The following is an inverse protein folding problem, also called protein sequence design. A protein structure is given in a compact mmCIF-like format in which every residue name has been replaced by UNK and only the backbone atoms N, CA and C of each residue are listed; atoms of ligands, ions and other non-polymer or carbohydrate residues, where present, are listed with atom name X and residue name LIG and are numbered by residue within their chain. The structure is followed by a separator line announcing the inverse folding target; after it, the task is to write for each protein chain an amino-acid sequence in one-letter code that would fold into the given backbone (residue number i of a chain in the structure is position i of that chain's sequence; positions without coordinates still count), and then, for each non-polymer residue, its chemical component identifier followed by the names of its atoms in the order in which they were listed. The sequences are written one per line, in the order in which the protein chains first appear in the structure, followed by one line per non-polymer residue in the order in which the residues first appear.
data_IF_565674602828
#
_entry.id   IF_565674602828
#
_cell.length_a   1.000
_cell.length_b   1.000
_cell.length_c   1.000
_cell.angle_alpha   90.00
_cell.angle_beta   90.00
_cell.angle_gamma   90.00
#
_symmetry.space_group_name_H-M   'P 1'
#
loop_
_entity.id
_entity.type
_entity.pdbx_description
1 polymer ?
#
# COMPACT_ATOMS: atom_id res chain seq x y z
N UNK A 1 -15.99 9.56 1.52
CA UNK A 1 -15.58 10.75 2.05
C UNK A 1 -16.43 12.01 0.96
N UNK A 2 -16.16 12.15 -0.38
CA UNK A 2 -16.58 13.41 -1.20
C UNK A 2 -18.33 13.31 -1.37
N UNK A 3 -18.76 12.21 -1.34
CA UNK A 3 -20.25 12.30 -1.05
C UNK A 3 -20.97 12.48 0.17
N UNK A 4 -19.82 12.36 1.15
CA UNK A 4 -20.19 12.27 2.32
C UNK A 4 -20.05 14.11 2.95
N UNK A 5 -18.84 14.46 2.65
CA UNK A 5 -19.02 15.94 2.45
C UNK A 5 -19.97 16.66 1.78
N UNK A 6 -20.31 16.44 0.50
CA UNK A 6 -21.60 17.22 -0.42
C UNK A 6 -22.78 17.12 0.22
N UNK A 7 -22.94 15.73 0.71
CA UNK A 7 -24.01 15.64 2.11
C UNK A 7 -24.33 16.27 2.74
N UNK A 8 -22.87 16.89 3.45
CA UNK A 8 -22.84 18.12 4.74
C UNK A 8 -22.93 19.69 3.91
N UNK A 9 -23.48 19.78 2.80
CA UNK A 9 -23.45 20.74 2.44
C UNK A 9 -22.52 22.04 2.21
N UNK A 10 -20.96 20.93 2.20
CA UNK A 10 -19.57 21.26 2.70
C UNK A 10 -18.98 22.03 1.16
N UNK A 11 -18.55 22.95 0.78
CA UNK A 11 -17.30 23.31 -0.12
C UNK A 11 -16.92 21.88 -0.56
N UNK A 12 -16.31 21.92 -2.28
CA UNK A 12 -15.62 20.47 -2.85
C UNK A 12 -14.02 21.10 -1.72
N UNK A 13 -13.23 22.18 -1.76
CA UNK A 13 -12.29 22.64 -1.21
C UNK A 13 -12.19 21.48 0.22
N UNK A 14 -13.46 21.69 0.71
CA UNK A 14 -13.38 21.16 2.34
C UNK A 14 -12.72 19.39 2.47
N UNK A 15 -13.82 18.93 1.27
CA UNK A 15 -13.35 17.33 1.23
C UNK A 15 -11.78 17.74 0.32
N UNK A 16 -11.38 18.27 -0.15
CA UNK A 16 -9.98 18.42 -0.39
C UNK A 16 -8.77 18.51 0.85
N UNK A 17 -9.09 19.27 1.70
CA UNK A 17 -8.50 19.77 2.49
C UNK A 17 -8.37 18.69 3.78
N UNK A 18 -9.81 17.51 3.94
CA UNK A 18 -9.35 16.75 5.02
C UNK A 18 -8.74 15.49 4.38
N UNK A 19 -8.96 15.23 2.55
CA UNK A 19 -7.67 14.43 2.44
C UNK A 19 -6.81 15.07 2.59
N UNK A 20 -5.78 15.55 2.40
CA UNK A 20 -4.62 16.57 2.23
C UNK A 20 -4.13 16.30 3.28
N UNK A 21 -5.06 16.68 5.03
CA UNK A 21 -4.47 16.60 5.93
C UNK A 21 -4.56 15.23 6.11
N UNK A 22 -4.68 14.25 5.80
CA UNK A 22 -4.78 12.52 6.30
C UNK A 22 -3.37 12.25 5.53
N UNK A 23 -3.33 12.44 4.13
CA UNK A 23 -1.86 12.02 3.25
C UNK A 23 -0.58 13.15 3.99
N UNK A 24 -1.09 14.36 4.70
CA UNK A 24 0.39 15.23 5.43
C UNK A 24 0.59 14.28 6.81
N UNK A 25 -0.43 13.92 7.68
CA UNK A 25 -0.88 13.23 8.91
C UNK A 25 0.38 11.15 8.26
N UNK A 26 -0.25 11.02 7.37
CA UNK A 26 0.24 9.57 6.37
C UNK A 26 1.83 9.49 6.54
N UNK A 27 2.34 10.19 6.45
CA UNK A 27 3.72 11.38 5.49
C UNK A 27 4.51 11.07 7.20
N UNK A 28 4.13 12.28 8.04
CA UNK A 28 4.70 12.42 9.16
C UNK A 28 4.64 11.02 10.08
N UNK A 29 3.53 10.05 10.26
CA UNK A 29 3.39 9.12 11.33
C UNK A 29 4.35 8.02 10.65
N UNK A 30 4.46 8.64 9.27
CA UNK A 30 5.75 6.90 9.01
C UNK A 30 6.57 7.24 9.34
N UNK A 31 7.02 8.46 9.42
CA UNK A 31 8.74 8.52 10.11
C UNK A 31 8.77 7.95 11.53
N UNK A 32 7.44 8.84 12.50
CA UNK A 32 7.27 8.54 13.85
C UNK A 32 7.16 6.89 14.16
N UNK A 33 6.27 6.06 12.92
CA UNK A 33 6.12 4.51 13.38
C UNK A 33 7.30 3.87 14.26
N UNK A 34 8.82 3.76 13.58
CA UNK A 34 9.27 2.96 14.39
C UNK A 34 9.50 3.27 15.58
N UNK A 35 9.76 4.80 15.78
CA UNK A 35 9.91 5.72 17.56
C UNK A 35 8.79 5.19 18.42
N UNK A 36 7.56 5.14 17.82
CA UNK A 36 6.44 4.32 18.76
C UNK A 36 6.68 2.77 19.32
N UNK A 37 6.93 1.95 17.48
CA UNK A 37 6.53 0.82 18.13
C UNK A 37 8.32 0.11 18.90
N UNK A 38 9.30 1.58 18.82
CA UNK A 38 10.38 1.18 20.01
C UNK A 38 9.97 1.11 21.62
N UNK A 39 9.45 2.24 21.41
CA UNK A 39 8.90 3.02 22.98
C UNK A 39 7.49 1.38 23.54
N UNK A 40 6.98 1.39 22.91
CA UNK A 40 5.35 0.85 23.60
C UNK A 40 5.42 -0.53 22.62
N UNK A 41 6.37 -0.99 22.04
CA UNK A 41 6.14 -2.54 21.15
C UNK A 41 5.23 -2.55 19.92
N UNK A 42 5.36 -3.32 19.22
CA UNK A 42 4.82 -3.67 17.97
C UNK A 42 2.88 -3.55 18.33
N UNK A 43 3.07 -4.91 18.59
CA UNK A 43 1.08 -4.91 18.85
C UNK A 43 1.01 -3.83 19.81
N UNK A 44 1.05 -3.23 20.71
CA UNK A 44 0.47 -2.31 21.41
C UNK A 44 0.81 -1.24 20.37
N UNK A 45 1.11 -0.70 19.87
CA UNK A 45 1.43 0.45 18.88
C UNK A 45 0.20 0.25 17.76
N UNK A 46 -0.26 -1.10 17.10
CA UNK A 46 -0.98 -1.41 16.33
C UNK A 46 -2.09 -1.25 17.19
N UNK A 47 -2.92 -1.79 18.32
CA UNK A 47 -3.36 -1.76 18.87
C UNK A 47 -3.94 -0.26 19.33
N UNK A 48 -3.24 0.66 19.63
CA UNK A 48 -3.50 2.35 19.63
C UNK A 48 -3.97 2.44 18.18
N UNK A 49 -3.14 2.16 17.22
CA UNK A 49 -3.37 3.08 15.95
C UNK A 49 -4.63 2.32 15.37
N UNK A 50 -5.24 0.85 15.83
CA UNK A 50 -6.84 0.77 15.81
C UNK A 50 -7.87 1.90 16.52
N UNK A 51 -7.52 1.83 17.73
CA UNK A 51 -8.07 2.56 18.40
C UNK A 51 -8.12 4.49 17.88
N UNK A 52 -7.17 4.79 17.63
CA UNK A 52 -7.21 5.98 16.47
C UNK A 52 -8.20 6.05 15.44
N UNK A 53 -7.91 5.04 14.76
CA UNK A 53 -9.18 4.60 13.98
C UNK A 53 -10.29 4.84 13.58
N UNK A 54 -10.65 3.77 14.92
CA UNK A 54 -11.88 4.20 15.67
C UNK A 54 -12.22 5.38 16.15
N UNK A 55 -11.79 6.47 16.75
CA UNK A 55 -12.00 8.17 16.77
C UNK A 55 -11.97 8.40 15.50
N UNK A 56 -11.23 8.32 14.99
CA UNK A 56 -10.98 9.11 13.30
C UNK A 56 -13.00 8.83 12.84
N UNK A 57 -13.34 7.52 12.69
CA UNK A 57 -14.83 6.96 12.61
C UNK A 57 -15.52 7.67 13.04
N UNK A 58 -15.39 8.12 14.76
CA UNK A 58 -16.41 8.94 15.10
C UNK A 58 -16.22 9.99 15.07
N UNK A 59 -15.22 10.59 14.96
CA UNK A 59 -15.26 12.05 14.45
C UNK A 59 -15.75 12.79 12.87
N UNK A 60 -15.99 11.27 11.90
CA UNK A 60 -16.29 11.62 11.06
C UNK A 60 -17.99 11.52 11.00
N UNK A 61 -18.40 10.56 11.59
CA UNK A 61 -19.66 10.46 12.25
C UNK A 61 -20.25 11.73 12.97
N UNK A 62 -19.31 12.27 14.03
CA UNK A 62 -19.80 13.81 14.56
C UNK A 62 -19.61 14.93 13.41
N UNK A 63 -18.74 14.88 12.36
CA UNK A 63 -18.87 16.12 11.56
C UNK A 63 -20.31 16.24 11.17
N UNK A 64 -21.08 15.71 11.10
CA UNK A 64 -22.93 15.80 10.70
C UNK A 64 -23.04 16.87 11.90
N UNK A 65 -22.32 17.31 13.00
CA UNK A 65 -22.66 18.07 14.22
C UNK A 65 -21.94 19.48 14.02
N UNK A 66 -20.67 18.86 13.38
CA UNK A 66 -19.69 19.89 13.25
C UNK A 66 -18.70 19.61 12.19
N UNK A 67 -18.56 20.37 10.93
CA UNK A 67 -17.71 19.57 9.98
C UNK A 67 -16.34 20.07 10.11
N UNK A 68 -15.70 20.37 11.31
CA UNK A 68 -14.56 21.10 11.34
C UNK A 68 -14.01 18.74 12.05
N UNK A 69 -14.91 18.43 12.61
CA UNK A 69 -14.40 17.09 12.87
C UNK A 69 -13.58 16.38 12.42
N UNK A 70 -14.41 16.21 10.89
CA UNK A 70 -13.83 15.56 10.17
C UNK A 70 -12.45 15.94 9.50
N UNK A 71 -11.63 16.93 9.88
CA UNK A 71 -10.61 18.05 9.84
C UNK A 71 -9.91 16.51 10.48
N UNK A 72 -10.16 16.75 12.11
CA UNK A 72 -9.47 16.03 13.08
C UNK A 72 -9.57 14.21 12.76
N UNK A 73 -10.50 13.59 12.14
CA UNK A 73 -10.75 12.91 11.66
C UNK A 73 -10.10 11.93 10.56
N UNK A 74 -9.89 13.33 9.36
CA UNK A 74 -8.49 12.94 8.36
C UNK A 74 -7.24 12.67 9.37
N UNK A 75 -6.75 13.56 9.81
CA UNK A 75 -5.43 13.68 10.73
C UNK A 75 -5.17 11.84 11.13
N UNK A 76 -6.35 11.65 11.98
CA UNK A 76 -6.42 10.74 12.62
C UNK A 76 -6.19 9.28 11.70
N UNK A 77 -7.18 8.91 10.48
CA UNK A 77 -7.09 8.12 9.68
C UNK A 77 -5.47 8.02 9.00
N UNK A 78 -4.76 9.17 8.75
CA UNK A 78 -3.79 9.30 8.34
C UNK A 78 -2.73 8.47 9.17
N UNK A 79 -2.50 8.62 10.25
CA UNK A 79 -1.67 8.37 11.46
C UNK A 79 -1.84 6.98 11.92
N UNK A 80 -3.43 6.63 11.61
CA UNK A 80 -3.33 5.24 12.01
C UNK A 80 -3.64 4.18 10.80
N UNK A 81 -3.41 4.48 9.33
CA UNK A 81 -3.48 3.88 8.45
C UNK A 81 -1.74 4.02 8.48
N UNK A 82 -0.92 4.65 8.26
CA UNK A 82 0.36 4.75 8.00
C UNK A 82 0.92 3.82 9.17
N UNK A 83 0.77 3.84 10.61
CA UNK A 83 1.08 2.86 11.36
C UNK A 83 0.91 1.18 11.25
N UNK A 84 -0.27 1.29 11.17
CA UNK A 84 -0.99 -0.21 10.80
C UNK A 84 -0.17 -0.30 9.30
N UNK A 85 0.13 0.16 8.26
CA UNK A 85 0.55 -0.35 7.01
C UNK A 85 1.94 -0.90 7.14
N UNK A 86 2.63 -0.21 7.75
CA UNK A 86 4.01 -0.22 8.28
C UNK A 86 3.82 -1.85 9.53
N UNK A 87 3.67 -1.43 10.54
CA UNK A 87 4.14 -2.29 11.91
C UNK A 87 3.32 -3.93 11.51
N UNK A 88 1.90 -3.72 10.44
CA UNK A 88 1.48 -5.13 10.57
C UNK A 88 2.29 -6.33 9.48
N UNK A 89 2.85 -5.52 8.31
CA UNK A 89 4.11 -6.11 7.69
C UNK A 89 4.97 -6.65 8.47
N UNK A 90 5.95 -5.69 9.61
CA UNK A 90 6.30 -6.12 10.16
C UNK A 90 6.88 -7.04 11.47
N UNK A 91 5.49 -6.94 12.20
CA UNK A 91 5.05 -7.93 12.64
C UNK A 91 4.88 -9.32 12.43
N UNK A 92 4.84 -9.92 11.07
CA UNK A 92 4.63 -11.14 10.10
C UNK A 92 6.07 -11.36 10.11
N UNK A 93 6.97 -10.43 9.17
CA UNK A 93 8.33 -10.62 8.86
C UNK A 93 9.55 -11.38 10.15
N UNK A 94 8.96 -10.48 11.01
CA UNK A 94 9.72 -11.08 12.63
C UNK A 94 9.75 -12.36 12.67
N UNK A 95 8.67 -12.80 12.15
CA UNK A 95 7.86 -14.39 13.35
C UNK A 95 8.51 -15.16 12.16
N UNK A 96 8.43 -15.06 10.75
CA UNK A 96 8.76 -16.08 9.32
C UNK A 96 10.06 -15.88 9.26
N UNK A 97 10.32 -17.24 8.64
CA UNK A 97 11.63 -17.75 7.75
C UNK A 97 11.27 -17.02 6.35
N UNK A 98 12.49 -16.79 5.61
CA UNK A 98 12.45 -15.79 4.10
C UNK A 98 11.55 -16.28 3.21
N UNK A 99 11.66 -17.63 3.65
CA UNK A 99 10.76 -18.20 2.12
C UNK A 99 9.20 -18.09 2.18
N UNK A 100 8.65 -18.36 4.03
CA UNK A 100 7.50 -17.59 3.57
C UNK A 100 7.15 -16.37 3.83
N UNK A 101 7.57 -15.27 4.06
CA UNK A 101 7.54 -13.84 4.00
C UNK A 101 6.49 -13.70 2.91
N UNK A 102 7.00 -13.99 1.49
CA UNK A 102 5.69 -13.45 0.52
C UNK A 102 4.82 -14.00 0.74
N UNK A 103 4.25 -15.10 1.11
CA UNK A 103 2.96 -15.76 1.16
C UNK A 103 1.96 -14.78 1.90
N UNK A 104 2.51 -14.59 3.76
CA UNK A 104 1.64 -13.81 4.59
C UNK A 104 1.41 -12.46 3.99
N UNK A 105 2.82 -11.93 3.51
CA UNK A 105 2.16 -10.42 3.06
C UNK A 105 1.69 -10.15 1.77
N UNK A 106 1.23 -11.47 1.33
CA UNK A 106 0.10 -11.51 -0.15
C UNK A 106 -1.04 -11.53 0.89
N UNK A 107 -1.25 -12.20 1.45
CA UNK A 107 -2.57 -12.78 2.66
C UNK A 107 -2.53 -11.15 2.65
N UNK A 108 -1.79 -10.53 4.24
CA UNK A 108 -2.33 -9.20 4.24
C UNK A 108 -2.35 -8.39 3.46
N UNK A 109 -2.19 -8.22 1.95
CA UNK A 109 -2.25 -7.37 0.83
C UNK A 109 -3.07 -7.56 0.62
N UNK A 110 -3.80 -8.81 0.14
CA UNK A 110 -5.12 -9.48 -0.11
C UNK A 110 -6.59 -8.73 0.99
N UNK A 111 -5.93 -9.01 2.50
CA UNK A 111 -6.78 -8.48 3.49
C UNK A 111 -7.85 -7.44 3.53
N UNK A 112 -6.51 -6.04 3.25
CA UNK A 112 -6.61 -4.92 3.10
C UNK A 112 -7.25 -4.38 2.03
N UNK A 113 -6.88 -4.98 0.39
CA UNK A 113 -7.80 -4.45 -0.23
C UNK A 113 -9.21 -4.99 -0.49
N UNK A 114 -9.31 -6.26 0.08
CA UNK A 114 -10.84 -6.83 0.60
C UNK A 114 -11.66 -5.53 1.15
N UNK A 115 -10.86 -5.57 2.46
CA UNK A 115 -11.81 -4.36 3.07
C UNK A 115 -11.98 -2.98 2.22
N UNK A 116 -10.35 -2.25 1.57
CA UNK A 116 -10.64 -1.03 0.57
C UNK A 116 -12.00 -1.31 -0.80
N UNK A 117 -12.18 -2.93 -0.91
CA UNK A 117 -13.28 -2.97 -2.14
C UNK A 117 -14.06 -3.19 -1.96
N UNK A 118 -14.78 -3.77 -0.48
CA UNK A 118 -15.77 -3.56 0.24
C UNK A 118 -16.71 -2.82 0.61
N UNK A 119 -15.87 -1.55 1.35
CA UNK A 119 -16.21 -0.15 1.70
C UNK A 119 -17.02 0.44 1.09
N UNK A 120 -17.33 0.52 -0.30
CA UNK A 120 -18.04 1.69 -0.66
C UNK A 120 -19.27 0.65 -1.16
N UNK A 121 -19.36 -1.12 -1.23
CA UNK A 121 -20.65 -1.87 -1.36
C UNK A 121 -21.23 -1.54 -0.14
N UNK A 122 -20.35 -1.85 0.95
CA UNK A 122 -21.15 -2.03 2.52
C UNK A 122 -21.59 -0.97 2.79
N UNK A 123 -21.05 0.09 2.37
CA UNK A 123 -21.17 1.69 2.84
C UNK A 123 -22.87 2.05 2.35
N UNK A 124 -22.89 1.45 1.13
CA UNK A 124 -23.95 2.02 0.50
C UNK A 124 -25.34 0.87 0.78
N UNK A 125 -25.26 -0.05 0.95
CA UNK A 125 -25.98 -1.74 1.40
C UNK A 125 -26.17 -0.55 3.07
N UNK A 126 -25.15 -0.28 3.80
CA UNK A 126 -25.56 0.26 5.14
C UNK A 126 -26.69 1.57 5.33
N UNK A 127 -26.29 2.36 4.13
CA UNK A 127 -26.87 3.72 4.19
C UNK A 127 -28.24 3.22 3.89
N UNK A 128 -28.80 2.42 3.05
CA UNK A 128 -29.98 1.89 2.90
C UNK A 128 -30.91 1.48 3.68
N UNK A 129 -30.11 0.47 5.05
CA UNK A 129 -30.66 0.56 5.94
C UNK A 129 -30.59 1.30 7.07
N UNK A 130 -29.74 2.20 6.80
CA UNK A 130 -29.90 3.25 8.42
C UNK A 130 -29.89 4.53 8.18
N UNK A 131 -30.30 4.60 6.31
CA UNK A 131 -31.24 6.37 6.49
C UNK A 131 -29.83 7.46 6.78
N UNK A 132 -29.02 7.04 7.32
CA UNK A 132 -27.54 8.77 7.37
C UNK A 132 -25.85 7.59 7.44
N UNK A 133 -25.75 8.43 6.36
CA UNK A 133 -23.87 8.19 6.35
C UNK A 133 -22.98 8.47 7.71
N UNK A 134 -23.44 8.74 8.57
CA UNK A 134 -23.10 9.07 10.06
C UNK A 134 -23.01 7.73 10.82
N UNK A 135 -24.10 7.39 10.67
CA UNK A 135 -24.64 5.59 11.20
C UNK A 135 -23.28 5.03 10.62
N UNK A 136 -23.30 5.19 9.46
CA UNK A 136 -22.35 4.03 8.60
C UNK A 136 -21.14 4.56 9.49
N UNK A 137 -20.57 5.53 9.65
CA UNK A 137 -19.60 5.61 10.43
C UNK A 137 -19.00 5.52 11.65
N UNK A 138 -20.69 5.29 12.28
CA UNK A 138 -20.39 4.41 13.83
C UNK A 138 -20.04 3.49 13.99
N UNK A 139 -21.01 2.58 12.72
CA UNK A 139 -21.01 1.06 12.96
C UNK A 139 -19.17 0.76 12.24
N UNK A 140 -18.48 1.39 11.36
CA UNK A 140 -17.13 1.29 11.36
C UNK A 140 -16.23 1.47 12.72
N UNK A 141 -16.83 2.47 13.21
CA UNK A 141 -15.86 2.48 14.57
C UNK A 141 -16.11 1.32 15.36
N UNK A 142 -17.49 0.86 15.78
CA UNK A 142 -16.89 -0.43 16.47
C UNK A 142 -16.46 -1.41 16.01
N UNK A 143 -16.29 -1.77 14.27
CA UNK A 143 -15.42 -2.68 13.52
C UNK A 143 -13.71 -2.26 13.79
N UNK A 144 -13.56 -1.67 14.29
CA UNK A 144 -12.08 -0.79 14.20
C UNK A 144 -12.32 -0.94 15.91
N UNK A 145 -12.72 -0.61 17.09
CA UNK A 145 -12.78 -1.23 17.96
C UNK A 145 -12.74 -2.75 18.37
N UNK A 146 -13.37 -3.91 17.54
CA UNK A 146 -13.05 -5.32 17.38
C UNK A 146 -11.86 -5.57 17.19
N UNK A 147 -11.38 -5.13 15.61
CA UNK A 147 -10.19 -4.88 15.41
C UNK A 147 -8.83 -4.68 16.20
N UNK A 148 -9.00 -3.39 17.37
CA UNK A 148 -8.22 -3.49 18.66
C UNK A 148 -8.22 -4.20 19.60
N UNK A 149 -8.84 -5.05 19.49
CA UNK A 149 -8.97 -6.06 20.38
C UNK A 149 -8.80 -7.41 19.95
N UNK A 150 -8.42 -7.89 18.65
CA UNK A 150 -8.21 -8.99 18.49
C UNK A 150 -6.60 -8.86 18.03
N UNK A 151 -6.09 -7.68 17.63
CA UNK A 151 -5.05 -7.51 18.42
C UNK A 151 -4.18 -7.59 19.62
N UNK A 152 -5.09 -7.04 20.50
CA UNK A 152 -4.52 -6.95 22.10
C UNK A 152 -4.38 -9.13 22.19
N UNK A 153 -5.78 -9.47 22.23
CA UNK A 153 -5.64 -10.65 22.06
C UNK A 153 -4.37 -11.59 21.42
N UNK A 154 -3.80 -11.33 20.35
CA UNK A 154 -3.09 -11.99 19.94
C UNK A 154 -1.86 -11.57 20.71
N UNK A 155 -1.46 -10.59 21.23
CA UNK A 155 -0.39 -9.96 21.83
C UNK A 155 -0.46 -10.54 23.24
N UNK A 156 -1.34 -10.99 24.00
CA UNK A 156 -1.69 -12.10 24.87
C UNK A 156 -1.42 -13.21 24.49
N UNK A 157 -1.80 -13.60 23.43
CA UNK A 157 -1.34 -15.18 22.86
C UNK A 157 -0.06 -15.34 22.87
N UNK A 158 0.73 -14.21 21.97
CA UNK A 158 2.38 -14.02 21.38
C UNK A 158 3.20 -13.84 22.91
N UNK A 159 2.66 -13.36 23.70
CA UNK A 159 3.45 -12.70 24.92
C UNK A 159 4.97 -13.46 25.18
N UNK A 160 4.35 -14.93 25.29
CA UNK A 160 5.58 -15.78 25.85
C UNK A 160 6.64 -15.80 24.65
N UNK A 161 6.16 -15.41 23.15
CA UNK A 161 7.12 -15.58 22.23
C UNK A 161 8.03 -14.17 21.95
N UNK A 162 7.70 -13.09 22.35
CA UNK A 162 7.78 -11.82 22.47
C UNK A 162 9.17 -11.53 23.07
N UNK A 163 9.51 -12.72 23.83
CA UNK A 163 11.14 -12.35 24.58
C UNK A 163 12.22 -12.37 23.75
N UNK A 164 12.01 -12.04 22.44
CA UNK A 164 12.65 -11.87 21.34
C UNK A 164 13.15 -9.87 21.17
N UNK A 165 14.92 -9.69 21.77
CA UNK A 165 14.69 -8.34 21.39
C UNK A 165 14.51 -7.91 20.36
N UNK A 166 13.49 -6.93 20.59
CA UNK A 166 13.38 -5.60 19.15
C UNK A 166 14.38 -4.78 18.86
N UNK A 167 14.39 -5.58 17.85
CA UNK A 167 15.79 -4.84 16.44
C UNK A 167 15.34 -3.61 16.49
N UNK A 168 16.57 -2.63 16.62
CA UNK A 168 16.55 -1.01 16.60
C UNK A 168 15.57 -0.62 14.75
N UNK A 169 14.17 0.08 15.53
CA UNK A 169 13.58 -0.02 14.51
C UNK A 169 12.95 1.77 14.09
N UNK A 170 13.78 2.69 14.63
CA UNK A 170 14.16 3.59 14.45
C UNK A 170 14.87 3.83 12.57
N UNK A 171 14.32 4.95 12.45
CA UNK A 171 15.16 5.54 10.90
C UNK A 171 16.15 6.53 11.50
N UNK A 172 17.13 6.40 11.19
CA UNK A 172 18.18 7.05 11.46
C UNK A 172 19.30 7.31 9.81
N UNK A 173 19.56 8.29 9.67
CA UNK A 173 19.94 9.13 8.60
C UNK A 173 20.95 8.59 8.44
N UNK A 174 22.01 7.41 9.36
CA UNK A 174 22.89 6.63 8.82
C UNK A 174 22.22 5.19 8.15
N UNK A 175 20.69 4.90 9.19
CA UNK A 175 20.91 3.25 8.31
C UNK A 175 20.27 3.78 6.84
N UNK A 176 19.77 5.18 6.93
CA UNK A 176 19.02 5.85 5.22
C UNK A 176 20.20 5.70 4.17
N UNK A 177 21.24 6.57 4.81
CA UNK A 177 22.06 6.03 4.00
C UNK A 177 23.05 4.92 3.24
N UNK A 178 23.50 4.07 3.90
CA UNK A 178 23.60 2.62 3.80
C UNK A 178 22.60 2.17 3.69
N UNK A 179 21.35 2.19 3.36
CA UNK A 179 20.43 1.36 2.71
C UNK A 179 20.18 1.88 1.08
N UNK A 180 20.11 3.18 0.46
CA UNK A 180 20.13 3.76 -0.36
C UNK A 180 21.99 3.72 -1.38
N UNK A 181 22.59 3.44 -0.37
CA UNK A 181 24.17 3.06 -1.02
C UNK A 181 24.36 1.72 -1.38
N UNK A 182 23.31 0.35 -0.76
CA UNK A 182 23.36 -1.07 -1.44
C UNK A 182 22.02 -1.32 -2.50
N UNK A 183 22.43 -2.53 -2.54
CA UNK A 183 21.27 -3.17 -3.61
C UNK A 183 19.52 -3.23 -3.34
N UNK A 184 19.68 -2.56 -1.60
CA UNK A 184 18.31 -2.80 -1.08
C UNK A 184 17.73 -1.45 -1.97
N UNK A 185 18.31 -0.97 -2.11
CA UNK A 185 17.92 1.12 -2.97
C UNK A 185 17.39 0.49 -4.28
N UNK A 186 17.22 -0.47 -4.81
CA UNK A 186 16.39 -0.94 -6.45
C UNK A 186 14.97 -1.46 -5.91
N UNK A 187 14.56 -2.05 -5.13
CA UNK A 187 13.00 -2.46 -4.76
C UNK A 187 12.35 -1.05 -4.31
N UNK A 188 13.45 -0.16 -3.50
CA UNK A 188 12.42 1.14 -3.18
C UNK A 188 12.34 1.89 -3.93
N UNK A 189 13.26 2.08 -4.97
CA UNK A 189 12.89 2.67 -6.02
C UNK A 189 11.76 2.16 -7.00
N UNK A 190 11.80 0.98 -7.14
CA UNK A 190 10.47 -0.04 -7.93
C UNK A 190 9.34 0.34 -7.46
N UNK A 191 8.95 0.30 -5.91
CA UNK A 191 7.84 0.16 -5.33
C UNK A 191 7.66 1.87 -5.75
N UNK A 192 8.26 2.61 -5.37
CA UNK A 192 8.10 4.33 -5.74
C UNK A 192 7.01 4.37 -6.96
N UNK A 193 8.09 3.87 -7.90
CA UNK A 193 7.95 4.25 -9.60
C UNK A 193 6.48 3.10 -9.57
N UNK A 194 6.13 1.79 -9.07
CA UNK A 194 4.80 1.34 -9.18
C UNK A 194 3.92 2.32 -8.72
N UNK A 195 3.77 2.43 -7.17
CA UNK A 195 2.80 3.23 -6.34
C UNK A 195 2.79 4.67 -7.27
N UNK A 196 3.55 5.54 -8.62
CA UNK A 196 3.24 6.06 -9.27
C UNK A 196 1.93 5.77 -10.29
N UNK A 197 2.15 4.42 -10.78
CA UNK A 197 1.37 3.63 -11.60
C UNK A 197 0.01 3.81 -11.03
N UNK A 198 0.46 3.42 -9.87
CA UNK A 198 -1.57 3.40 -9.54
C UNK A 198 -1.79 4.64 -8.99
N UNK A 199 -0.99 5.62 -8.46
CA UNK A 199 -1.85 6.89 -8.05
C UNK A 199 -2.40 7.60 -9.68
N UNK A 200 -1.07 7.62 -10.81
CA UNK A 200 -1.77 8.13 -11.90
C UNK A 200 -3.53 7.54 -12.72
N UNK A 201 -3.21 5.89 -12.94
CA UNK A 201 -4.29 4.92 -13.17
C UNK A 201 -5.71 5.75 -12.18
N UNK A 202 -5.87 5.57 -10.85
CA UNK A 202 -6.73 5.33 -9.97
C UNK A 202 -7.47 6.89 -9.85
N UNK A 203 -5.95 8.08 -9.69
CA UNK A 203 -7.01 9.29 -10.09
C UNK A 203 -7.49 10.11 -11.19
N UNK A 204 -7.08 9.66 -11.92
CA UNK A 204 -7.58 10.22 -13.68
C UNK A 204 -8.11 9.08 -14.17
N UNK A 205 -8.53 8.34 -13.63
CA UNK A 205 -9.25 7.51 -14.22
C UNK A 205 -10.96 8.16 -15.15
N UNK A 206 -11.45 8.80 -14.39
CA UNK A 206 -12.38 9.40 -14.65
C UNK A 206 -12.19 10.17 -15.69
N UNK A 207 -11.24 11.01 -16.22
CA UNK A 207 -10.72 11.83 -16.89
C UNK A 207 -10.26 10.75 -18.43
N UNK A 208 -9.97 9.32 -18.34
CA UNK A 208 -9.25 8.65 -19.15
C UNK A 208 -10.56 8.43 -20.01
N UNK A 209 -11.74 7.68 -18.56
CA UNK A 209 -12.72 7.18 -19.41
C UNK A 209 -13.90 8.17 -19.96
N UNK A 210 -13.92 9.88 -19.59
CA UNK A 210 -14.69 10.41 -20.30
C UNK A 210 -14.01 10.68 -21.65
N UNK A 211 -13.31 10.64 -22.00
CA UNK A 211 -12.56 10.92 -23.18
C UNK A 211 -12.63 9.50 -24.05
N UNK A 212 -13.06 8.38 -23.89
CA UNK A 212 -13.40 7.58 -24.25
C UNK A 212 -14.93 6.73 -24.32
N UNK A 213 -15.82 7.41 -23.68
CA UNK A 213 -16.98 7.27 -23.38
C UNK A 213 -17.30 5.76 -22.42
N UNK A 214 -16.56 5.46 -21.89
CA UNK A 214 -16.90 4.84 -20.84
C UNK A 214 -16.94 4.53 -19.15
N UNK A 215 -17.05 4.06 -18.47
CA UNK A 215 -17.81 3.62 -17.01
C UNK A 215 -16.49 3.65 -16.22
N UNK A 216 -15.67 4.63 -15.54
CA UNK A 216 -14.49 4.81 -14.21
C UNK A 216 -15.39 3.84 -13.48
N UNK A 217 -16.34 3.57 -13.05
CA UNK A 217 -16.59 2.62 -11.97
C UNK A 217 -16.16 1.27 -11.92
N UNK A 218 -16.47 0.65 -13.53
CA UNK A 218 -16.06 -0.89 -13.81
C UNK A 218 -14.54 -0.52 -13.57
N UNK A 219 -13.84 0.68 -13.82
CA UNK A 219 -12.16 -0.46 -13.83
C UNK A 219 -12.03 -0.43 -11.92
N UNK A 220 -12.51 0.52 -10.93
CA UNK A 220 -12.51 0.16 -9.61
C UNK A 220 -13.06 -1.10 -8.59
N UNK A 221 -13.73 -1.51 -9.75
CA UNK A 221 -14.82 -2.83 -9.52
C UNK A 221 -13.57 -4.38 -9.56
N UNK A 222 -13.00 -4.40 -11.11
CA UNK A 222 -12.58 -5.02 -11.87
C UNK A 222 -11.31 -5.44 -11.55
N UNK A 223 -10.55 -4.08 -10.74
CA UNK A 223 -9.17 -4.16 -10.20
C UNK A 223 -9.27 -4.56 -9.05
N UNK A 224 -10.43 -4.14 -7.99
CA UNK A 224 -10.46 -4.34 -6.58
C UNK A 224 -11.19 -6.41 -6.61
N UNK A 225 -12.04 -6.69 -7.44
CA UNK A 225 -12.50 -8.06 -7.56
C UNK A 225 -11.12 -9.16 -7.86
N UNK A 226 -10.21 -8.76 -9.28
CA UNK A 226 -9.24 -9.40 -9.52
C UNK A 226 -7.91 -9.21 -8.56
N UNK A 227 -7.90 -8.02 -7.76
CA UNK A 227 -6.65 -7.69 -7.10
C UNK A 227 -7.20 -8.98 -5.65
N UNK A 228 -8.45 -8.81 -5.34
CA UNK A 228 -8.45 -9.67 -4.08
C UNK A 228 -8.38 -11.49 -4.28
N UNK A 229 -8.76 -11.56 -5.28
CA UNK A 229 -9.18 -13.35 -5.53
C UNK A 229 -7.57 -13.95 -6.14
N UNK A 230 -6.64 -12.61 -6.81
CA UNK A 230 -5.45 -13.30 -7.15
C UNK A 230 -4.60 -13.34 -5.82
N UNK A 231 -5.09 -12.37 -4.85
CA UNK A 231 -4.39 -11.98 -3.58
C UNK A 231 -4.22 -13.49 -2.82
N UNK A 232 -5.44 -13.67 -2.49
CA UNK A 232 -5.72 -15.48 -1.84
C UNK A 232 -5.87 -16.05 -2.33
N UNK A 233 -5.98 -16.26 -3.82
CA UNK A 233 -6.03 -17.85 -4.28
C UNK A 233 -4.42 -18.15 -4.54
N UNK A 234 -3.53 -17.05 -5.16
CA UNK A 234 -1.68 -17.18 -5.48
C UNK A 234 -0.96 -17.23 -4.40
N UNK A 235 -1.25 -16.90 -3.11
CA UNK A 235 -0.57 -16.44 -2.10
C UNK A 235 0.34 -17.72 -1.77
N UNK A 236 -0.07 -18.84 -1.90
CA UNK A 236 0.44 -19.85 -1.42
C UNK A 236 1.66 -20.64 -3.04
N UNK A 237 1.58 -20.37 -3.85
CA UNK A 237 1.68 -20.63 -5.45
C UNK A 237 3.52 -19.57 -5.07
N UNK A 238 2.93 -18.34 -5.05
CA UNK A 238 4.00 -17.11 -4.38
C UNK A 238 5.48 -17.55 -3.83
N UNK A 239 5.58 -18.47 -2.67
CA UNK A 239 6.22 -19.01 -1.90
C UNK A 239 7.35 -20.12 -2.76
N UNK A 240 7.12 -20.54 -4.20
CA UNK A 240 8.03 -21.66 -4.77
C UNK A 240 8.53 -20.53 -6.00
N UNK A 241 7.89 -19.30 -6.48
CA UNK A 241 8.40 -18.49 -7.56
C UNK A 241 9.75 -18.04 -6.98
N UNK A 242 10.85 -18.20 -8.48
CA UNK A 242 11.38 -16.83 -8.24
C UNK A 242 11.21 -15.50 -8.03
N UNK A 243 11.43 -14.98 -7.07
CA UNK A 243 11.17 -13.65 -6.55
C UNK A 243 11.24 -12.81 -7.91
N UNK A 244 12.46 -12.57 -8.00
CA UNK A 244 12.67 -11.42 -9.01
C UNK A 244 12.42 -11.55 -10.72
N UNK A 245 12.35 -13.28 -11.39
CA UNK A 245 11.39 -13.21 -12.29
C UNK A 245 9.74 -13.04 -12.05
N UNK A 246 9.62 -13.44 -10.86
CA UNK A 246 8.40 -12.68 -10.85
C UNK A 246 8.23 -11.46 -10.73
N UNK A 247 8.63 -10.29 -9.82
CA UNK A 247 9.22 -9.28 -10.18
C UNK A 247 8.76 -8.79 -11.40
N UNK A 248 9.57 -9.44 -12.36
CA UNK A 248 9.92 -8.93 -13.88
C UNK A 248 8.64 -9.33 -14.58
N UNK A 249 7.86 -10.19 -14.30
CA UNK A 249 6.74 -10.80 -15.29
C UNK A 249 5.35 -9.67 -14.56
N UNK A 250 5.44 -9.29 -13.63
CA UNK A 250 4.74 -8.55 -12.72
C UNK A 250 4.70 -6.95 -13.23
N UNK A 251 5.75 -6.31 -13.76
CA UNK A 251 6.54 -5.43 -14.62
C UNK A 251 5.93 -5.62 -15.37
N UNK A 252 5.91 -6.60 -16.36
CA UNK A 252 5.52 -6.70 -17.87
C UNK A 252 3.88 -6.55 -17.73
N UNK A 253 3.59 -7.01 -17.07
CA UNK A 253 1.61 -7.55 -16.99
C UNK A 253 1.15 -6.32 -16.91
N UNK A 254 1.80 -5.06 -15.87
CA UNK A 254 1.45 -3.82 -15.80
C UNK A 254 2.17 -2.90 -17.13
N UNK A 255 3.14 -3.30 -17.69
CA UNK A 255 3.47 -2.71 -18.98
C UNK A 255 2.33 -3.16 -20.14
N UNK A 256 2.11 -4.12 -20.18
CA UNK A 256 0.67 -4.64 -20.98
C UNK A 256 -0.77 -4.15 -20.97
N UNK A 257 -0.91 -4.02 -19.54
CA UNK A 257 -1.96 -3.12 -19.17
C UNK A 257 -2.32 -1.86 -19.75
N UNK A 258 -0.70 -1.09 -19.70
CA UNK A 258 -0.91 0.63 -20.22
C UNK A 258 -0.74 0.61 -21.51
N UNK A 259 -0.25 -0.44 -22.19
CA UNK A 259 -0.48 -0.37 -23.58
C UNK A 259 -1.84 -0.70 -24.36
N UNK A 260 -2.66 -1.56 -23.36
CA UNK A 260 -4.23 -1.86 -23.51
C UNK A 260 -4.84 -0.86 -23.25
N UNK A 261 -4.46 -0.12 -22.26
CA UNK A 261 -4.96 1.08 -22.32
C UNK A 261 -5.00 2.04 -23.12
N UNK A 262 -3.53 2.34 -23.38
CA UNK A 262 -3.58 3.34 -24.58
C UNK A 262 -4.13 2.98 -25.66
N UNK A 263 -3.83 2.08 -26.60
CA UNK A 263 -4.73 1.52 -27.49
C UNK A 263 -6.60 1.25 -27.38
N UNK A 264 -7.35 1.20 -25.83
CA UNK A 264 -8.10 1.09 -26.30
C UNK A 264 -9.30 2.90 -27.04
N UNK A 265 -9.78 2.36 -27.86
CA UNK A 265 -10.55 3.50 -28.26
C UNK A 265 -12.01 3.72 -27.89
N UNK A 266 -12.36 2.80 -26.72
CA UNK A 266 -14.11 2.73 -26.50
C UNK A 266 -14.59 1.52 -26.19
N UNK A 267 -13.69 0.67 -26.45
CA UNK A 267 -13.70 -0.90 -26.45
C UNK A 267 -14.06 -1.06 -24.73
N UNK A 268 -15.41 -1.46 -24.40
CA UNK A 268 -15.74 -1.92 -22.63
C UNK A 268 -14.68 -2.98 -22.44
N UNK A 269 -14.80 -4.03 -23.34
CA UNK A 269 -14.08 -5.34 -23.03
C UNK A 269 -12.40 -5.30 -22.88
N UNK A 270 -11.72 -4.52 -23.84
CA UNK A 270 -10.76 -3.80 -23.82
C UNK A 270 -10.34 -3.28 -22.29
N UNK A 271 -10.80 -2.38 -22.05
CA UNK A 271 -10.56 -1.85 -20.65
C UNK A 271 -10.78 -2.65 -19.63
N UNK A 272 -11.87 -3.70 -19.64
CA UNK A 272 -11.90 -4.90 -18.47
C UNK A 272 -10.69 -5.81 -18.49
N UNK A 273 -10.27 -6.21 -19.70
CA UNK A 273 -9.09 -6.87 -20.09
C UNK A 273 -7.64 -5.98 -19.70
N UNK A 274 -7.40 -4.47 -19.61
CA UNK A 274 -6.37 -3.62 -19.03
C UNK A 274 -6.65 -3.89 -17.66
N UNK A 275 -7.62 -3.68 -16.90
CA UNK A 275 -7.50 -3.39 -15.62
C UNK A 275 -7.35 -4.72 -15.14
N UNK A 276 -7.91 -5.95 -15.81
CA UNK A 276 -7.51 -6.88 -15.05
C UNK A 276 -6.04 -7.66 -15.26
N UNK A 277 -5.37 -7.15 -15.83
CA UNK A 277 -3.54 -6.98 -16.29
C UNK A 277 -3.38 -6.13 -15.54
N UNK A 278 -3.38 -5.09 -15.23
CA UNK A 278 -3.27 -4.14 -14.03
C UNK A 278 -3.51 -4.58 -12.93
N UNK A 279 -4.60 -5.28 -12.38
CA UNK A 279 -4.43 -5.70 -10.98
C UNK A 279 -4.04 -6.78 -10.78
N UNK A 280 -3.40 -7.96 -11.63
CA UNK A 280 -2.24 -8.99 -11.27
C UNK A 280 -0.85 -8.32 -11.47
N UNK A 281 -0.54 -7.52 -12.40
CA UNK A 281 0.48 -6.88 -12.42
C UNK A 281 0.93 -6.37 -11.08
N UNK A 282 0.21 -4.77 -11.00
CA UNK A 282 0.04 -3.96 -9.53
C UNK A 282 -0.38 -5.08 -8.44
N UNK A 283 -0.72 -5.35 -8.66
CA UNK A 283 -1.74 -6.08 -6.85
C UNK A 283 -0.79 -7.00 -6.37
N UNK A 284 0.04 -7.51 -7.11
CA UNK A 284 0.93 -8.62 -6.54
C UNK A 284 2.60 -7.82 -6.23
N UNK A 285 2.58 -6.74 -6.93
CA UNK A 285 3.69 -6.18 -7.09
C UNK A 285 4.64 -5.34 -5.84
N UNK A 286 3.50 -4.80 -4.70
CA UNK A 286 3.55 -4.52 -3.22
C UNK A 286 4.42 -5.40 -2.53
N UNK A 287 3.79 -7.35 -2.27
CA UNK A 287 4.47 -7.78 -1.49
C UNK A 287 5.41 -8.38 -1.87
N UNK A 288 5.94 -8.95 -3.00
CA UNK A 288 6.95 -9.39 -4.02
C UNK A 288 8.52 -8.33 -3.73
N UNK A 289 7.87 -7.10 -4.41
CA UNK A 289 8.95 -5.90 -3.66
C UNK A 289 9.59 -6.14 -2.08
N UNK A 290 8.57 -6.04 -1.42
CA UNK A 290 8.57 -5.70 -0.24
C UNK A 290 10.01 -7.31 0.60
N UNK A 291 9.39 -8.16 0.06
CA UNK A 291 9.65 -9.61 0.15
C UNK A 291 11.29 -9.04 -0.41
N UNK A 292 11.65 -8.97 -1.30
CA UNK A 292 12.76 -8.84 -1.76
C UNK A 292 13.82 -7.69 -0.76
N UNK A 293 13.04 -6.69 -0.62
CA UNK A 293 13.77 -5.44 0.13
C UNK A 293 14.18 -6.14 1.35
N UNK A 294 13.21 -6.68 2.06
CA UNK A 294 13.11 -7.46 3.47
C UNK A 294 15.09 -8.35 3.44
N UNK A 295 14.29 -9.45 1.92
CA UNK A 295 15.34 -10.23 2.17
C UNK A 295 16.91 -10.07 1.58
N UNK A 296 17.19 -8.64 0.91
CA UNK A 296 18.13 -8.38 0.73
C UNK A 296 18.75 -7.81 1.69
N UNK A 297 17.75 -6.77 2.49
CA UNK A 297 18.52 -6.48 4.10
C UNK A 297 18.97 -7.53 4.59
N UNK A 298 18.74 -8.39 4.77
CA UNK A 298 18.99 -9.44 5.83
C UNK A 298 20.61 -9.93 5.29
N UNK A 299 20.61 -10.23 3.99
CA UNK A 299 21.86 -10.56 3.47
C UNK A 299 22.90 -9.93 3.10
N UNK A 300 22.93 -8.69 3.07
CA UNK A 300 23.77 -7.10 3.30
C UNK A 300 24.18 -6.86 4.62
N UNK A 301 23.39 -7.25 5.57
CA UNK A 301 23.80 -7.03 7.75
C UNK A 301 22.72 -5.66 7.38
N UNK A 302 22.10 -5.05 6.81
CA UNK A 302 20.62 -3.73 6.74
C UNK A 302 19.76 -4.30 7.82
N UNK A 303 19.53 -3.05 8.70
CA UNK A 303 17.95 -3.47 9.56
C UNK A 303 17.15 -3.71 8.53
N UNK A 304 16.71 -4.77 8.82
CA UNK A 304 15.49 -5.64 8.54
C UNK A 304 13.92 -4.62 9.18
N UNK A 305 14.20 -4.11 9.57
CA UNK A 305 12.48 -3.23 10.09
C UNK A 305 12.97 -1.95 9.69
N UNK A 306 14.38 -0.77 9.38
CA UNK A 306 14.27 0.01 8.83
C UNK A 306 14.38 0.06 7.58
N UNK A 307 14.13 -0.96 6.75
CA UNK A 307 14.30 -1.38 5.78
C UNK A 307 12.24 -1.19 4.89
N UNK A 308 11.68 -1.92 5.80
CA UNK A 308 10.42 -2.47 5.73
C UNK A 308 9.80 -0.79 5.72
N UNK A 309 10.35 0.16 7.06
CA UNK A 309 9.73 1.31 7.25
C UNK A 309 10.22 1.94 5.94
N UNK A 310 10.69 2.36 5.26
CA UNK A 310 11.77 3.18 4.54
C UNK A 310 10.96 2.49 2.95
N UNK A 311 11.04 1.81 2.80
CA UNK A 311 9.76 0.94 1.42
C UNK A 311 8.88 1.40 1.46
N UNK A 312 7.66 1.58 2.77
CA UNK A 312 6.56 1.96 2.50
C UNK A 312 6.91 3.29 2.28
N UNK A 313 7.23 3.78 3.64
CA UNK A 313 7.63 5.12 3.24
C UNK A 313 7.77 5.85 1.78
N UNK A 314 8.66 5.20 1.12
CA UNK A 314 8.81 5.49 -0.20
C UNK A 314 7.75 4.78 -1.04
N UNK A 315 6.86 4.10 -1.09
CA UNK A 315 5.37 3.74 -1.29
C UNK A 315 4.83 5.26 -1.47
N UNK A 316 4.21 5.48 -0.22
CA UNK A 316 3.14 6.61 -0.09
C UNK A 316 4.35 7.92 -0.92
N UNK A 317 5.24 8.58 -0.99
CA UNK A 317 6.09 8.88 -1.84
C UNK A 317 5.27 8.84 -3.12
N UNK A 318 5.14 8.00 -3.81
CA UNK A 318 4.99 7.77 -5.00
C UNK A 318 3.53 7.82 -5.10
N UNK A 319 3.02 7.69 -4.22
CA UNK A 319 1.32 7.51 -4.27
C UNK A 319 0.51 9.43 -3.88
N UNK A 320 1.28 9.67 -3.27
CA UNK A 320 0.85 10.91 -3.07
C UNK A 320 1.42 12.12 -3.72
N UNK A 321 3.01 12.14 -4.17
CA UNK A 321 3.67 12.88 -5.36
C UNK A 321 3.17 12.73 -6.57
N UNK A 322 2.63 11.73 -7.24
CA UNK A 322 2.93 11.66 -8.78
C UNK A 322 1.36 11.98 -9.22
N UNK A 323 0.04 12.49 -8.13
CA UNK A 323 -1.36 12.80 -8.98
C UNK A 323 -0.71 14.36 -8.77
N UNK A 324 0.04 15.25 -8.66
CA UNK A 324 0.58 16.72 -8.66
C UNK A 324 1.06 16.74 -9.99
N UNK A 325 2.20 15.91 -10.46
CA UNK A 325 2.95 16.12 -12.26
C UNK A 325 1.91 15.29 -13.01
N UNK A 326 0.90 14.29 -12.88
CA UNK A 326 -0.23 13.34 -13.08
C UNK A 326 -1.48 14.43 -13.93
N UNK A 327 -1.89 15.20 -13.03
CA UNK A 327 -2.77 16.46 -13.01
C UNK A 327 -2.25 17.24 -13.72
N UNK A 328 -0.92 17.90 -13.94
CA UNK A 328 -0.56 18.42 -14.86
C UNK A 328 -0.21 18.43 -16.58
N UNK A 329 -0.10 16.60 -16.86
CA UNK A 329 0.36 16.18 -17.78
C UNK A 329 -0.82 16.09 -18.37
N UNK A 330 -2.40 15.48 -17.25
CA UNK A 330 -3.62 15.33 -18.02
C UNK A 330 -4.21 16.94 -18.49
N UNK A 331 -3.84 17.80 -17.87
CA UNK A 331 -4.21 19.05 -17.94
C UNK A 331 -4.14 19.72 -19.37
N UNK A 332 -2.72 19.37 -19.34
CA UNK A 332 -1.94 20.38 -20.68
C UNK A 332 -1.84 19.93 -21.99
N UNK A 333 -1.88 18.16 -21.70
CA UNK A 333 -1.82 17.04 -22.96
C UNK A 333 -2.51 15.94 -22.99
N UNK A 334 -3.62 16.12 -22.04
CA UNK A 334 -4.30 14.71 -22.20
C UNK A 334 -4.33 13.92 -21.37
N UNK A 335 -5.17 12.51 -20.80
CA UNK A 335 -4.95 11.83 -20.77
C UNK A 335 -3.84 10.21 -21.27
N UNK A 336 -3.62 10.55 -22.00
CA UNK A 336 -3.28 9.75 -22.86
C UNK A 336 -1.30 9.96 -22.80
N UNK A 337 -1.02 11.34 -22.69
CA UNK A 337 0.48 11.71 -22.45
C UNK A 337 0.97 11.12 -20.59
N UNK A 338 -0.35 11.27 -20.02
CA UNK A 338 -0.58 10.51 -18.65
C UNK A 338 0.35 9.40 -18.60
N UNK A 339 -0.70 8.30 -19.62
CA UNK A 339 -0.16 7.09 -19.87
C UNK A 339 0.96 6.56 -20.16
N UNK A 340 1.67 7.54 -21.07
CA UNK A 340 3.10 7.55 -21.87
C UNK A 340 3.79 7.69 -20.63
N UNK A 341 3.80 8.35 -19.99
CA UNK A 341 4.85 9.01 -19.13
C UNK A 341 4.67 8.09 -17.95
N UNK A 342 3.54 7.13 -17.86
CA UNK A 342 3.54 6.11 -16.85
C UNK A 342 4.01 4.59 -17.26
N UNK A 343 4.15 4.44 -18.68
CA UNK A 343 4.56 3.57 -19.62
C UNK A 343 6.30 3.55 -19.73
N UNK A 344 6.51 5.27 -19.86
CA UNK A 344 7.87 5.16 -19.76
C UNK A 344 8.78 4.77 -18.29
N UNK A 345 8.15 5.22 -17.25
CA UNK A 345 8.24 5.02 -15.63
C UNK A 345 8.11 3.14 -15.34
N UNK A 346 7.61 2.65 -16.64
CA UNK A 346 7.32 1.09 -15.97
C UNK A 346 8.54 0.36 -17.21
N UNK A 347 9.37 0.92 -17.79
CA UNK A 347 10.39 0.51 -18.65
C UNK A 347 11.38 0.70 -17.62
N UNK A 348 11.47 2.34 -17.31
CA UNK A 348 12.64 2.23 -16.03
C UNK A 348 12.12 1.31 -15.10
N UNK A 349 11.48 0.69 -14.62
CA UNK A 349 11.04 -0.34 -13.67
C UNK A 349 11.29 -1.79 -13.94
N UNK A 350 11.63 -2.23 -15.45
CA UNK A 350 11.54 -3.14 -15.89
C UNK A 350 13.32 -3.12 -15.87
N UNK A 351 13.66 -2.06 -16.80
CA UNK A 351 15.00 -1.98 -16.01
C UNK A 351 16.03 -2.39 -14.87
N UNK A 352 15.08 -1.80 -13.95
CA UNK A 352 15.67 -1.75 -12.25
C UNK A 352 15.34 -3.22 -12.02
N UNK A 353 14.75 -4.23 -12.65
CA UNK A 353 14.11 -5.51 -12.12
C UNK A 353 15.79 -6.34 -12.71
N UNK A 354 15.98 -6.20 -14.05
CA UNK A 354 16.93 -6.87 -14.33
C UNK A 354 18.36 -6.38 -13.55
N UNK A 355 18.51 -5.25 -13.28
CA UNK A 355 19.77 -5.23 -12.21
C UNK A 355 19.35 -5.62 -10.77
N UNK A 356 18.52 -6.36 -10.35
CA UNK A 356 18.10 -7.20 -9.28
C UNK A 356 19.14 -7.85 -9.34
N UNK A 357 18.73 -8.82 -10.67
CA UNK A 357 19.65 -10.15 -10.63
C UNK A 357 21.49 -10.16 -10.55
N UNK A 358 22.15 -9.13 -10.46
CA UNK A 358 23.08 -8.49 -10.08
C UNK A 358 23.41 -8.54 -8.81
N UNK A 359 22.49 -8.28 -7.93
CA UNK A 359 22.43 -7.89 -6.39
C UNK A 359 22.51 -9.20 -5.75
N UNK A 360 22.95 -10.06 -6.20
CA UNK A 360 22.88 -11.41 -5.37
C UNK A 360 24.44 -10.91 -4.73
N UNK A 361 24.73 -11.84 -3.85
CA UNK A 361 25.67 -12.56 -3.40
C UNK A 361 26.57 -13.40 -4.32
N UNK A 362 27.67 -13.87 -4.36
CA UNK A 362 28.15 -14.52 -5.47
C UNK A 362 28.15 -15.97 -4.19
N UNK A 363 27.39 -16.83 -4.58
CA UNK A 363 27.24 -18.23 -3.47
C UNK A 363 28.66 -18.90 -3.14
N UNK A 364 29.79 -18.32 -3.69
CA UNK A 364 30.83 -18.79 -3.57
C UNK A 364 31.04 -18.13 -1.97
N UNK A 365 30.92 -16.97 -1.58
CA UNK A 365 31.06 -16.49 -0.53
C UNK A 365 30.04 -17.49 1.03
N UNK A 366 28.98 -17.58 0.44
CA UNK A 366 28.47 -18.41 1.14
C UNK A 366 28.93 -19.69 1.74
N UNK A 367 29.35 -20.66 0.59
CA UNK A 367 30.56 -21.73 0.69
C UNK A 367 31.54 -21.29 0.99
N UNK A 368 32.15 -20.35 1.65
CA UNK A 368 33.87 -19.95 2.05
C UNK A 368 33.29 -19.73 3.48
N UNK A 369 32.08 -19.26 3.56
CA UNK A 369 31.77 -18.92 5.37
C UNK A 369 31.39 -20.46 6.09
N UNK A 370 30.33 -21.05 5.20
CA UNK A 370 30.19 -22.35 5.52
C UNK A 370 31.40 -23.32 6.17
N UNK A 371 32.67 -23.35 5.42
CA UNK A 371 33.48 -23.80 5.43
C UNK A 371 35.13 -23.25 6.17
N UNK A 372 34.80 -22.15 6.75
CA UNK A 372 35.11 -21.72 7.84
C UNK A 372 34.83 -22.11 9.13
N UNK A 373 33.45 -22.40 9.18
CA UNK A 373 32.62 -22.78 10.39
C UNK A 373 32.96 -24.44 10.52
N UNK A 374 33.08 -24.81 10.27
CA UNK A 374 33.69 -26.66 10.22
C UNK A 374 35.02 -26.89 10.61
#
# INVERSE_FOLDING_TARGET
MPDYMHALETDGQAAGLVISSGMASTLVSCCLAGWLAKRMGLLPTLTVASLFMALAMLAFAGAALDTRAAYGGGLLVGAAWSVFFILAPLQIIRHLLPSARIQYLTVLSGSQMAGLGLAAPLGHLLAKYTGTLATIYAVLAIACVIAAACVDLTRRATSRLSALAMPDIAITLAATTTLLQKCTALPIAMITISACMFAGLSTYQSAYSASRHLNPDLFFLVFTATSVVLRLSVAHLMGSLPLRRLALTLILLTAASLVLFLLNGGSTSLYIAASVLFAAGYGLSYSTLNTIAVNLAGEHGVSVPATSQIFTLAYFLGLFGFPMVGGQLVRGFGPDVMLLSLLSATALNAVLATRLGRCTADPSHLRKELAHAD
#
